data_IF_611587718914
#
_entry.id   IF_611587718914
#
_cell.length_a   1.000
_cell.length_b   1.000
_cell.length_c   1.000
_cell.angle_alpha   90.00
_cell.angle_beta   90.00
_cell.angle_gamma   90.00
#
_symmetry.space_group_name_H-M   'P 1'
#
loop_
_entity.id
_entity.type
_entity.pdbx_description
1 polymer ?
#
# COMPACT_ATOMS: atom_id res chain seq x y z
N UNK A 1 -16.73 23.95 -11.99
CA UNK A 1 -16.45 22.47 -12.95
C UNK A 1 -14.95 21.88 -11.82
N UNK A 2 -15.77 21.68 -10.20
CA UNK A 2 -16.81 20.93 -9.80
C UNK A 2 -16.35 19.56 -9.09
N UNK A 3 -15.61 20.42 -8.07
CA UNK A 3 -15.38 19.10 -6.69
C UNK A 3 -16.21 17.88 -6.22
N UNK A 4 -17.40 17.70 -7.23
CA UNK A 4 -18.29 17.23 -7.11
C UNK A 4 -18.02 15.88 -7.88
N UNK A 5 -17.43 16.37 -9.22
CA UNK A 5 -17.20 15.47 -10.43
C UNK A 5 -16.21 14.68 -9.96
N UNK A 6 -15.50 15.12 -9.41
CA UNK A 6 -14.03 14.57 -8.70
C UNK A 6 -14.49 13.92 -7.69
N UNK A 7 -15.46 13.79 -6.57
CA UNK A 7 -15.70 13.15 -5.34
C UNK A 7 -16.39 11.72 -6.17
N UNK A 8 -17.33 11.59 -7.54
CA UNK A 8 -17.67 10.72 -7.75
C UNK A 8 -17.12 10.10 -8.75
N UNK A 9 -16.00 10.27 -9.78
CA UNK A 9 -14.83 9.69 -10.11
C UNK A 9 -13.87 9.44 -9.12
N UNK A 10 -13.64 9.77 -8.54
CA UNK A 10 -12.74 9.40 -6.95
C UNK A 10 -13.42 8.27 -6.18
N UNK A 11 -14.68 8.66 -5.78
CA UNK A 11 -15.24 7.29 -5.83
C UNK A 11 -15.38 6.39 -6.23
N UNK A 12 -15.65 6.24 -7.72
CA UNK A 12 -15.50 4.91 -8.29
C UNK A 12 -13.66 4.55 -8.72
N UNK A 13 -13.14 5.42 -8.79
CA UNK A 13 -11.73 4.97 -8.64
C UNK A 13 -11.24 4.74 -7.36
N UNK A 14 -11.64 5.26 -5.77
CA UNK A 14 -11.07 4.63 -4.61
C UNK A 14 -11.45 3.50 -4.57
N UNK A 15 -12.35 2.88 -5.15
CA UNK A 15 -12.89 1.39 -4.99
C UNK A 15 -12.22 0.52 -5.41
N UNK A 16 -11.47 0.69 -6.37
CA UNK A 16 -10.95 0.05 -6.92
C UNK A 16 -9.50 -0.24 -6.55
N UNK A 17 -8.82 0.80 -5.77
CA UNK A 17 -7.15 0.28 -5.46
C UNK A 17 -7.34 -0.03 -3.85
N UNK A 18 -6.94 -1.28 -4.08
CA UNK A 18 -6.50 -2.24 -2.83
C UNK A 18 -4.97 -2.90 -2.91
N UNK A 19 -4.44 -2.45 -1.73
CA UNK A 19 -3.26 -2.95 -1.04
C UNK A 19 -3.11 -3.94 0.42
N UNK A 20 -3.16 -5.23 0.40
CA UNK A 20 -3.06 -6.13 1.36
C UNK A 20 -1.75 -6.22 1.99
N UNK A 21 -1.00 -5.79 3.20
CA UNK A 21 0.13 -6.40 3.77
C UNK A 21 -0.13 -7.51 4.56
N UNK A 22 0.54 -8.06 4.39
CA UNK A 22 0.97 -9.78 5.80
C UNK A 22 1.55 -10.18 6.34
N UNK A 23 1.58 -10.09 7.58
CA UNK A 23 2.72 -10.17 8.69
C UNK A 23 3.87 -11.94 8.28
N UNK A 24 3.00 -12.34 7.74
CA UNK A 24 4.04 -13.97 7.21
C UNK A 24 4.29 -14.26 5.52
N UNK A 25 5.09 -15.15 5.30
CA UNK A 25 5.18 -15.21 4.04
C UNK A 25 3.82 -15.92 3.36
N UNK A 26 4.25 -16.20 1.88
CA UNK A 26 2.69 -16.80 1.48
C UNK A 26 1.50 -16.22 2.07
N UNK A 27 1.11 -15.18 1.99
CA UNK A 27 -0.28 -14.64 2.60
C UNK A 27 -0.63 -15.08 3.39
N UNK A 28 0.00 -15.46 4.51
CA UNK A 28 -0.02 -15.72 5.71
C UNK A 28 0.08 -14.65 6.70
N UNK A 29 -0.76 -15.48 8.38
CA UNK A 29 -0.58 -14.57 9.46
C UNK A 29 -1.74 -13.36 9.19
N UNK A 30 -1.54 -12.33 10.36
CA UNK A 30 -2.03 -10.83 10.20
C UNK A 30 -2.09 -9.97 8.98
N UNK A 31 -3.12 -9.73 8.62
CA UNK A 31 -3.22 -8.74 7.35
C UNK A 31 -3.71 -7.75 7.26
N UNK A 32 -3.11 -6.79 7.18
CA UNK A 32 -3.97 -5.24 6.84
C UNK A 32 -4.11 -4.49 5.96
N UNK A 33 -5.24 -4.84 5.09
CA UNK A 33 -5.71 -3.83 4.23
C UNK A 33 -5.92 -2.36 4.20
N UNK A 34 -4.75 -1.26 2.85
CA UNK A 34 -5.01 -0.20 2.59
C UNK A 34 -5.95 0.41 1.73
N UNK A 35 -6.97 0.71 1.50
CA UNK A 35 -7.15 1.19 0.66
C UNK A 35 -7.16 2.61 0.28
N UNK A 36 -6.58 3.69 0.97
CA UNK A 36 -6.31 4.58 1.08
C UNK A 36 -4.59 5.46 1.35
N UNK A 37 -4.32 6.58 1.02
CA UNK A 37 -3.34 7.04 1.32
C UNK A 37 -3.29 7.63 3.03
N UNK A 38 -2.35 6.16 3.71
CA UNK A 38 -2.57 6.38 4.90
C UNK A 38 -1.22 5.60 6.15
N UNK A 39 -0.73 6.21 6.92
CA UNK A 39 0.08 5.44 7.27
C UNK A 39 -0.02 4.24 8.11
N UNK A 40 0.27 3.04 7.49
CA UNK A 40 0.05 1.77 7.79
C UNK A 40 1.29 1.27 8.88
N UNK A 41 0.91 1.36 10.23
CA UNK A 41 1.92 0.72 11.49
C UNK A 41 1.85 -1.11 10.89
N UNK A 42 2.78 -1.04 10.00
CA UNK A 42 3.42 -2.86 10.31
C UNK A 42 4.49 -3.30 10.74
N UNK A 43 4.13 -3.46 11.72
CA UNK A 43 5.30 -4.02 12.86
C UNK A 43 6.34 -5.29 12.47
N UNK A 44 5.81 -5.75 11.12
CA UNK A 44 6.40 -7.09 10.43
C UNK A 44 5.63 -6.99 9.19
N UNK A 45 6.00 -6.86 8.09
CA UNK A 45 5.29 -7.64 6.71
C UNK A 45 6.48 -9.22 6.22
N UNK A 46 5.92 -9.53 5.67
CA UNK A 46 6.69 -10.48 5.19
C UNK A 46 6.04 -10.63 3.21
N UNK A 47 5.39 -10.69 3.24
CA UNK A 47 4.09 -10.57 2.13
C UNK A 47 3.25 -9.46 1.69
N UNK A 48 3.50 -9.25 0.18
CA UNK A 48 1.91 -8.02 0.17
C UNK A 48 1.21 -8.32 -1.49
N UNK A 49 -0.11 -7.96 -1.33
CA UNK A 49 -0.79 -8.17 -2.67
C UNK A 49 -1.44 -7.46 -2.71
N UNK A 50 -1.13 -6.37 -3.88
CA UNK A 50 -1.97 -5.56 -4.48
C UNK A 50 -3.10 -6.33 -5.54
N UNK A 51 -4.25 -5.72 -5.12
CA UNK A 51 -5.72 -6.63 -5.44
C UNK A 51 -5.93 -6.10 -6.57
N UNK A 52 -5.49 -4.55 -6.53
CA UNK A 52 -5.88 -3.63 -7.62
C UNK A 52 -4.94 -2.37 -7.73
N UNK A 53 -4.85 -1.75 -8.43
CA UNK A 53 -4.23 -0.53 -8.78
C UNK A 53 -2.67 -0.47 -8.75
N UNK A 54 -1.82 0.62 -8.36
CA UNK A 54 -0.71 0.48 -8.27
C UNK A 54 -0.41 1.83 -7.23
N UNK A 55 0.48 1.21 -5.76
CA UNK A 55 0.37 1.61 -4.97
C UNK A 55 2.09 2.12 -4.66
N UNK A 56 2.41 3.20 -3.94
CA UNK A 56 4.37 4.14 -3.87
C UNK A 56 4.11 3.52 -2.25
N UNK A 57 4.73 2.69 -1.78
CA UNK A 57 5.35 2.72 -0.55
C UNK A 57 6.97 3.20 0.37
N UNK A 58 6.65 4.25 1.06
CA UNK A 58 7.44 4.79 1.63
C UNK A 58 7.96 4.18 2.69
N UNK A 59 9.31 4.40 3.00
CA UNK A 59 9.86 4.02 4.11
C UNK A 59 9.43 4.49 5.65
N UNK A 60 9.64 5.57 5.32
CA UNK A 60 9.39 6.75 6.74
C UNK A 60 7.89 7.69 6.70
N UNK A 61 7.61 7.99 7.87
CA UNK A 61 6.59 9.01 7.65
C UNK A 61 6.87 10.41 6.68
N UNK A 62 5.84 11.25 6.29
CA UNK A 62 5.90 11.96 5.54
C UNK A 62 6.41 11.67 4.05
N UNK A 63 6.21 10.72 3.31
CA UNK A 63 6.93 10.61 2.24
C UNK A 63 8.32 10.79 1.78
N UNK A 64 8.99 10.33 3.16
CA UNK A 64 10.60 10.67 3.10
C UNK A 64 10.65 9.05 2.66
N UNK A 65 12.45 9.27 2.87
CA UNK A 65 13.42 7.52 2.68
C UNK A 65 13.42 7.02 1.23
N UNK A 66 13.27 5.67 1.45
CA UNK A 66 13.22 4.44 0.22
C UNK A 66 11.75 4.65 -0.07
N UNK A 67 11.78 4.67 -1.22
CA UNK A 67 10.17 4.76 -2.68
C UNK A 67 10.40 3.14 -3.09
N UNK A 68 9.14 2.68 -2.77
CA UNK A 68 8.49 1.35 -3.24
C UNK A 68 7.82 1.12 -4.65
N UNK A 69 7.49 1.34 -5.55
CA UNK A 69 6.35 1.13 -6.70
C UNK A 69 5.95 -0.30 -6.45
N UNK A 70 4.71 -0.15 -5.97
CA UNK A 70 3.87 -2.03 -6.04
C UNK A 70 3.07 -1.74 -6.89
N UNK A 71 3.02 -2.89 -8.25
CA UNK A 71 2.08 -2.80 -9.20
C UNK A 71 1.03 -3.93 -8.56
N UNK A 72 -0.37 -3.66 -9.70
CA UNK A 72 -1.11 -4.74 -9.45
C UNK A 72 -0.62 -6.17 -9.38
N UNK A 73 -0.94 -6.83 -8.47
CA UNK A 73 0.29 -8.55 -8.26
C UNK A 73 0.50 -9.14 -6.75
N UNK A 74 1.19 -10.34 -6.71
CA UNK A 74 1.04 -11.17 -5.71
C UNK A 74 2.05 -11.03 -5.43
N UNK A 75 3.00 -10.50 -4.05
CA UNK A 75 4.17 -10.13 -3.74
C UNK A 75 4.99 -10.91 -2.64
N UNK A 76 4.94 -12.35 -2.77
CA UNK A 76 5.05 -13.35 -1.63
C UNK A 76 6.45 -13.00 -0.85
N UNK A 77 7.46 -12.58 -1.48
CA UNK A 77 8.95 -12.39 -0.60
C UNK A 77 9.12 -10.86 -1.15
N UNK A 78 8.29 -9.97 -0.48
CA UNK A 78 8.99 -8.62 -0.61
C UNK A 78 9.89 -8.25 0.00
N UNK A 79 11.21 -8.90 0.39
CA UNK A 79 12.54 -8.63 0.91
C UNK A 79 12.67 -7.50 1.24
N UNK A 80 12.98 -6.37 0.36
CA UNK A 80 13.68 -4.95 0.43
C UNK A 80 12.62 -3.87 1.22
N UNK A 81 11.09 -4.58 1.30
CA UNK A 81 10.35 -3.67 1.84
C UNK A 81 10.13 -3.96 3.20
N UNK A 82 10.06 -5.54 3.13
CA UNK A 82 9.83 -5.97 4.80
C UNK A 82 11.11 -6.39 5.56
N UNK A 83 12.30 -6.44 4.76
CA UNK A 83 13.52 -7.00 6.13
C UNK A 83 13.76 -5.59 6.62
N UNK A 84 13.20 -4.46 6.44
CA UNK A 84 13.51 -3.13 7.15
C UNK A 84 12.62 -3.92 7.86
N UNK A 85 12.65 -3.19 9.45
CA UNK A 85 11.61 -3.34 10.66
C UNK A 85 11.21 -2.27 10.58
N UNK A 86 10.23 -1.66 10.03
CA UNK A 86 9.35 -0.44 10.11
C UNK A 86 7.94 -0.27 11.04
N UNK A 87 8.21 0.74 11.67
CA UNK A 87 6.95 0.90 13.04
C UNK A 87 6.11 1.72 11.87
N UNK A 88 6.51 2.56 10.90
CA UNK A 88 5.43 3.50 10.07
C UNK A 88 5.66 3.56 9.07
N UNK A 89 5.16 3.22 7.74
CA UNK A 89 5.09 2.67 6.45
C UNK A 89 4.21 4.29 6.11
N UNK A 90 4.40 5.29 5.30
CA UNK A 90 3.40 5.75 4.25
C UNK A 90 2.98 5.03 2.88
N UNK A 91 1.91 5.11 2.67
CA UNK A 91 1.56 3.89 1.46
C UNK A 91 0.26 5.46 0.76
N UNK A 92 1.19 4.63 -0.56
CA UNK A 92 0.07 6.42 -1.39
C UNK A 92 -0.46 5.75 -2.46
N UNK A 93 -1.24 6.40 -2.83
CA UNK A 93 -1.65 5.88 -4.77
C UNK A 93 -0.77 6.14 -5.33
N UNK A 94 -0.72 5.63 -6.26
CA UNK A 94 0.34 6.39 -7.57
C UNK A 94 -1.27 6.17 -8.71
N UNK A 95 -1.65 7.63 -8.35
CA UNK A 95 -2.36 8.00 -9.86
C UNK A 95 -1.44 9.19 -11.35
N UNK A 96 -1.31 8.11 -12.23
CA UNK A 96 -1.31 9.35 -13.53
C UNK A 96 -2.37 9.60 -13.95
#
# INVERSE_FOLDING_TARGET
MDFQILSSVTGVMFVLLQITFFDDKNFAGSSCAATTDQPAQLNSCNSVKVENGCWMVYEHPNYTGHQFFLRKGEYPDNQPLCRRRVVERTVTKFTL
#
